data_IF_078982464441
#
_entry.id   IF_078982464441
#
_cell.length_a   1.000
_cell.length_b   1.000
_cell.length_c   1.000
_cell.angle_alpha   90.00
_cell.angle_beta   90.00
_cell.angle_gamma   90.00
#
_symmetry.space_group_name_H-M   'P 1'
#
loop_
_entity.id
_entity.type
_entity.pdbx_description
1 polymer ?
#
# COMPACT_ATOMS: atom_id res chain seq x y z
N UNK A 1 -13.42 -14.52 2.42
CA UNK A 1 -13.45 -13.47 1.79
C UNK A 1 -11.75 -13.48 1.13
N UNK A 2 -11.28 -13.16 0.14
CA UNK A 2 -10.82 -13.45 -0.80
C UNK A 2 -9.67 -12.43 0.19
N UNK A 3 -8.49 -12.97 0.00
CA UNK A 3 -7.56 -11.37 0.40
C UNK A 3 -6.48 -11.15 -0.65
N UNK A 4 -6.35 -9.99 -0.81
CA UNK A 4 -5.58 -9.32 -1.60
C UNK A 4 -3.94 -9.69 -0.97
N UNK A 5 -2.83 -9.46 -1.93
CA UNK A 5 -1.62 -9.25 -1.66
C UNK A 5 -0.84 -8.42 -2.90
N UNK A 6 0.02 -7.79 -2.31
CA UNK A 6 0.81 -6.44 -2.83
C UNK A 6 2.49 -6.40 -2.45
N UNK A 7 3.16 -6.21 -3.43
CA UNK A 7 4.58 -5.81 -2.67
C UNK A 7 4.63 -4.33 -2.73
N UNK A 8 5.39 -3.18 -1.64
CA UNK A 8 5.64 -2.37 -1.70
C UNK A 8 7.16 -1.96 -3.07
N UNK A 9 6.81 -0.99 -3.93
CA UNK A 9 7.34 -0.83 -5.12
C UNK A 9 8.10 0.54 -4.72
N UNK A 10 7.39 1.09 -3.71
CA UNK A 10 8.06 2.62 -3.98
C UNK A 10 7.14 3.31 -2.81
N UNK A 11 8.17 4.38 -2.10
CA UNK A 11 8.08 4.97 -0.56
C UNK A 11 8.27 6.23 -0.97
N UNK A 12 7.49 6.95 -0.30
CA UNK A 12 7.69 8.48 -0.20
C UNK A 12 7.84 8.91 1.42
N UNK A 13 8.93 8.98 2.34
CA UNK A 13 8.78 8.97 3.66
C UNK A 13 8.93 10.27 3.94
N UNK A 14 8.67 11.32 3.13
CA UNK A 14 8.76 12.86 3.92
C UNK A 14 7.44 13.04 3.62
N UNK A 15 6.30 11.95 3.15
CA UNK A 15 4.97 12.42 3.06
C UNK A 15 4.39 10.95 3.91
N UNK A 16 4.76 10.06 4.23
CA UNK A 16 4.20 8.53 4.66
C UNK A 16 3.53 7.83 3.71
N UNK A 17 4.05 8.48 2.39
CA UNK A 17 3.17 8.01 1.58
C UNK A 17 3.96 6.40 1.07
N UNK A 18 3.01 5.21 0.31
CA UNK A 18 3.48 4.04 -0.33
C UNK A 18 2.86 3.28 -1.45
N UNK A 19 3.22 3.08 -2.13
CA UNK A 19 2.99 2.65 -3.26
C UNK A 19 3.27 1.04 -3.33
N UNK A 20 2.07 -0.14 -3.40
CA UNK A 20 1.66 -1.23 -2.96
C UNK A 20 1.29 -1.94 -4.62
N UNK A 21 2.17 -2.66 -4.83
CA UNK A 21 1.76 -3.27 -6.59
C UNK A 21 1.05 -4.70 -6.38
N UNK A 22 -0.06 -4.62 -6.82
CA UNK A 22 -0.91 -5.62 -7.30
C UNK A 22 -0.52 -6.63 -8.27
N UNK A 23 -0.14 -8.14 -8.26
CA UNK A 23 -0.01 -8.54 -9.47
C UNK A 23 -1.12 -8.73 -9.99
N UNK A 24 -1.67 -9.44 -9.28
CA UNK A 24 -3.26 -9.17 -10.23
C UNK A 24 -4.19 -8.18 -11.11
N UNK A 25 -3.85 -7.04 -10.48
CA UNK A 25 -4.30 -6.30 -11.56
C UNK A 25 -3.14 -5.34 -12.31
N UNK A 26 -2.01 -5.53 -12.07
CA UNK A 26 -1.33 -4.70 -13.16
C UNK A 26 -1.14 -3.43 -12.80
N UNK A 27 -1.16 -2.88 -11.57
CA UNK A 27 -1.38 -1.94 -11.04
C UNK A 27 -1.10 -1.65 -9.22
N UNK A 28 -1.28 -0.68 -8.57
CA UNK A 28 -0.69 -0.39 -7.62
C UNK A 28 -2.27 0.50 -6.56
N UNK A 29 -1.95 0.20 -5.30
CA UNK A 29 -2.78 0.60 -4.33
C UNK A 29 -1.92 1.32 -3.36
N UNK A 30 -1.83 2.84 -3.29
CA UNK A 30 -1.35 3.78 -2.47
C UNK A 30 -1.66 3.91 -1.27
N UNK A 31 -0.86 4.17 -0.18
CA UNK A 31 -1.35 3.85 0.93
C UNK A 31 -0.76 5.53 1.41
N UNK A 32 -1.31 5.73 2.81
CA UNK A 32 -0.80 6.64 3.65
C UNK A 32 -0.05 5.98 5.13
N UNK A 33 1.08 5.75 5.39
CA UNK A 33 1.02 4.98 6.98
C UNK A 33 1.38 5.70 8.08
N UNK A 34 1.14 5.41 9.53
CA UNK A 34 1.51 6.17 10.68
C UNK A 34 3.32 6.16 10.73
N UNK A 35 4.03 7.16 11.45
CA UNK A 35 4.96 7.12 11.38
C UNK A 35 5.46 6.12 12.28
N UNK A 36 4.65 5.22 12.98
CA UNK A 36 5.72 3.89 13.69
C UNK A 36 5.55 2.73 12.53
N UNK A 37 5.13 2.49 11.43
CA UNK A 37 4.87 1.41 10.58
C UNK A 37 6.06 1.40 9.90
N UNK A 38 6.73 0.31 10.70
CA UNK A 38 8.00 -0.09 10.06
C UNK A 38 7.82 -0.82 8.53
N UNK A 39 8.43 -0.16 8.07
CA UNK A 39 8.13 -0.72 6.05
C UNK A 39 8.98 -0.37 5.38
N UNK A 40 9.21 -1.49 4.40
CA UNK A 40 10.30 -1.09 3.54
C UNK A 40 9.89 -1.46 1.84
N UNK A 41 10.67 -1.56 0.75
CA UNK A 41 10.39 -1.20 -0.33
C UNK A 41 11.06 -3.36 -0.29
N UNK A 42 10.10 -3.80 -1.31
CA UNK A 42 9.91 -5.53 -1.38
C UNK A 42 9.02 -6.30 -0.19
N UNK A 43 8.43 -5.62 0.68
CA UNK A 43 7.22 -5.96 1.58
C UNK A 43 6.46 -6.44 1.07
N UNK A 44 5.62 -7.62 1.33
CA UNK A 44 4.50 -7.91 1.15
C UNK A 44 3.43 -7.91 2.24
N UNK A 45 2.52 -6.74 1.51
CA UNK A 45 1.46 -6.30 1.88
C UNK A 45 0.43 -6.80 2.02
N UNK A 46 -0.78 -7.63 2.98
CA UNK A 46 -2.45 -8.57 2.73
C UNK A 46 -3.13 -7.37 3.27
N UNK A 47 -4.72 -7.39 2.86
CA UNK A 47 -5.70 -6.87 2.98
C UNK A 47 -6.70 -7.20 2.73
N UNK A 48 -8.16 -7.36 2.70
CA UNK A 48 -9.12 -7.61 2.30
C UNK A 48 -9.35 -6.71 1.00
N UNK A 49 -10.17 -7.75 -0.06
CA UNK A 49 -9.60 -7.44 -1.46
C UNK A 49 -10.70 -6.60 -2.31
N UNK A 50 -11.27 -5.73 -1.22
CA UNK A 50 -12.05 -4.86 -1.29
C UNK A 50 -11.51 -3.37 -2.37
N UNK A 51 -12.23 -2.39 -2.60
CA UNK A 51 -11.78 -1.48 -3.17
C UNK A 51 -12.22 -0.04 -2.09
N UNK A 52 -12.06 -0.62 -0.71
CA UNK A 52 -12.42 0.45 0.23
C UNK A 52 -11.32 1.44 0.37
N UNK A 53 -11.32 2.87 0.19
CA UNK A 53 -10.58 3.69 0.56
C UNK A 53 -10.87 4.27 2.33
N UNK A 54 -9.80 5.21 2.54
CA UNK A 54 -9.84 5.32 3.85
C UNK A 54 -8.93 4.58 5.00
N UNK A 55 -9.60 4.73 6.48
CA UNK A 55 -8.81 3.73 7.19
C UNK A 55 -9.36 2.38 6.72
N UNK A 56 -8.31 1.79 6.51
CA UNK A 56 -8.46 0.10 6.64
C UNK A 56 -7.56 -0.68 7.31
N UNK A 57 -7.56 -1.43 7.63
CA UNK A 57 -6.79 -2.68 8.46
C UNK A 57 -5.86 -3.64 7.43
N UNK A 58 -4.54 -3.11 7.42
CA UNK A 58 -3.48 -3.89 6.34
C UNK A 58 -2.63 -4.65 7.00
N UNK A 59 -1.70 -6.00 6.59
CA UNK A 59 -0.89 -6.62 7.44
C UNK A 59 0.15 -6.54 6.72
N UNK A 60 1.74 -6.59 7.18
CA UNK A 60 3.00 -6.69 6.99
C UNK A 60 3.48 -8.21 6.75
N UNK A 61 3.11 -9.41 6.09
CA UNK A 61 3.49 -10.22 5.96
C UNK A 61 5.31 -10.56 6.22
N UNK A 62 6.16 -9.66 5.53
CA UNK A 62 7.21 -10.10 5.39
C UNK A 62 7.86 -9.50 7.11
N UNK A 63 7.00 -8.42 8.45
CA UNK A 63 7.77 -8.19 9.29
C UNK A 63 6.80 -8.47 9.88
N UNK A 64 5.49 -9.11 9.96
CA UNK A 64 4.74 -9.71 10.99
C UNK A 64 3.85 -9.26 11.69
N UNK A 65 3.45 -7.52 11.36
CA UNK A 65 2.99 -6.79 12.15
C UNK A 65 1.45 -6.51 11.03
N UNK A 66 0.29 -5.84 12.12
CA UNK A 66 -0.78 -5.26 11.30
C UNK A 66 -0.98 -4.23 12.26
N UNK A 67 -1.67 -3.28 10.96
CA UNK A 67 -1.38 -1.64 11.41
C UNK A 67 -2.51 -1.12 10.74
N UNK A 68 -3.82 -0.11 10.93
CA UNK A 68 -4.71 0.72 10.31
C UNK A 68 -3.55 1.75 9.83
N UNK A 69 -3.81 1.41 8.15
CA UNK A 69 -3.44 2.68 7.48
C UNK A 69 -4.48 3.09 6.63
N UNK A 70 -4.37 4.68 6.20
CA UNK A 70 -5.05 5.38 5.26
C UNK A 70 -4.73 4.83 3.63
N UNK A 71 -5.87 4.31 2.87
CA UNK A 71 -5.96 4.35 1.33
C UNK A 71 -6.60 5.17 0.87
N UNK A 72 -5.72 5.59 0.17
CA UNK A 72 -5.47 6.79 -0.69
C UNK A 72 -6.17 6.35 -2.12
N UNK A 73 -5.55 5.70 -2.67
CA UNK A 73 -6.39 4.99 -3.97
C UNK A 73 -5.90 3.74 -4.44
N UNK A 74 -6.46 3.24 -5.47
CA UNK A 74 -6.47 1.84 -5.74
C UNK A 74 -5.98 1.98 -7.31
N UNK A 75 -5.53 0.78 -8.51
CA UNK A 75 -6.16 0.98 -9.92
C UNK A 75 -4.75 1.68 -10.24
N UNK A 76 -3.96 2.05 -9.77
CA UNK A 76 -3.13 3.16 -10.08
C UNK A 76 -1.87 2.77 -10.92
N UNK A 77 -1.48 3.20 -12.04
CA UNK A 77 -0.93 2.85 -13.27
C UNK A 77 0.88 3.04 -12.69
N UNK A 78 1.59 2.41 -13.27
CA UNK A 78 2.75 2.44 -12.64
C UNK A 78 3.62 3.68 -13.05
N UNK A 79 2.69 4.83 -14.36
CA UNK A 79 3.15 5.53 -15.05
C UNK A 79 2.65 7.12 -14.27
N UNK A 80 1.65 6.50 -13.30
CA UNK A 80 1.29 7.79 -12.50
C UNK A 80 1.45 7.85 -11.11
N UNK A 81 1.99 5.95 -10.56
CA UNK A 81 2.66 6.62 -9.66
C UNK A 81 3.17 7.50 -8.63
N UNK A 82 4.24 7.90 -9.06
CA UNK A 82 5.25 8.86 -8.97
C UNK A 82 4.67 10.48 -8.47
N UNK A 83 3.54 10.58 -8.94
CA UNK A 83 2.46 11.87 -9.03
C UNK A 83 2.01 11.45 -7.60
N UNK A 84 1.19 10.52 -7.85
CA UNK A 84 0.45 9.84 -6.42
C UNK A 84 0.81 10.00 -5.06
N UNK A 85 2.04 9.60 -5.24
CA UNK A 85 3.33 9.80 -4.09
C UNK A 85 3.49 11.03 -3.52
N UNK A 86 3.08 12.03 -4.59
CA UNK A 86 4.24 13.29 -4.15
C UNK A 86 2.95 14.97 -3.57
N UNK A 87 1.31 14.25 -3.84
CA UNK A 87 0.11 14.75 -3.86
C UNK A 87 0.63 15.29 -1.62
#
# INVERSE_FOLDING_TARGET
MKQTTGEVRAINRQRAMVGVYVEQEDNHTVLELGSANDIDIGDVMEWDSGKALGTQSYRNLTKGWTAEVYVANHGVAAANLEVQLLV
#
